data_IF_569234205403
#
_entry.id   IF_569234205403
#
_cell.length_a   1.000
_cell.length_b   1.000
_cell.length_c   1.000
_cell.angle_alpha   90.00
_cell.angle_beta   90.00
_cell.angle_gamma   90.00
#
_symmetry.space_group_name_H-M   'P 1'
#
loop_
_entity.id
_entity.type
_entity.pdbx_description
1 polymer ?
#
# COMPACT_ATOMS: atom_id res chain seq x y z
N UNK A 1 -16.56 8.11 13.49
CA UNK A 1 -15.37 9.53 13.39
C UNK A 1 -14.17 8.21 13.07
N UNK A 2 -13.32 8.54 11.85
CA UNK A 2 -12.26 7.21 11.90
C UNK A 2 -11.01 8.02 13.21
N UNK A 3 -10.42 6.93 13.41
CA UNK A 3 -9.42 7.60 14.66
C UNK A 3 -8.47 8.97 14.17
N UNK A 4 -7.78 9.91 14.63
CA UNK A 4 -7.78 11.12 13.63
C UNK A 4 -6.06 11.16 14.36
N UNK A 5 -5.65 10.39 13.88
CA UNK A 5 -3.92 10.28 13.99
C UNK A 5 -3.15 11.70 13.80
N UNK A 6 -2.24 12.12 14.81
CA UNK A 6 -1.83 13.51 14.07
C UNK A 6 -0.59 13.39 12.96
N UNK A 7 -0.60 14.36 12.34
CA UNK A 7 0.19 14.38 10.94
C UNK A 7 1.62 15.14 11.21
N UNK A 8 2.47 14.07 10.99
CA UNK A 8 4.12 14.06 10.81
C UNK A 8 4.37 14.75 9.62
N UNK A 9 4.69 16.48 10.06
CA UNK A 9 5.22 17.43 8.88
C UNK A 9 6.68 16.85 8.22
N UNK A 10 6.54 16.76 7.04
CA UNK A 10 8.00 16.75 6.54
C UNK A 10 8.96 15.44 6.50
N UNK A 11 8.19 14.80 6.81
CA UNK A 11 8.99 13.62 6.68
C UNK A 11 9.38 13.23 5.26
N UNK A 12 11.14 13.43 5.07
CA UNK A 12 11.01 12.88 3.70
C UNK A 12 11.08 11.68 2.99
N UNK A 13 10.47 11.72 1.72
CA UNK A 13 10.22 10.81 0.37
C UNK A 13 8.83 10.70 0.90
N UNK A 14 8.38 10.21 1.94
CA UNK A 14 6.89 9.46 1.88
C UNK A 14 6.21 10.65 3.01
N UNK A 15 5.15 11.05 2.36
CA UNK A 15 3.84 11.77 2.82
C UNK A 15 2.67 11.85 2.15
N UNK A 16 1.32 11.64 2.68
CA UNK A 16 1.30 12.21 4.44
C UNK A 16 1.80 10.94 5.53
N UNK A 17 2.68 11.29 6.62
CA UNK A 17 3.01 10.45 7.38
C UNK A 17 2.14 10.47 8.95
N UNK A 18 1.80 9.72 10.03
CA UNK A 18 1.06 10.00 11.10
C UNK A 18 1.43 9.38 12.30
N UNK A 19 1.33 10.15 13.60
CA UNK A 19 2.03 9.22 14.60
C UNK A 19 0.65 8.79 15.11
N UNK A 20 1.06 7.21 15.20
CA UNK A 20 0.39 6.42 15.82
C UNK A 20 0.88 5.56 17.65
N UNK A 21 1.48 6.06 17.82
CA UNK A 21 2.47 5.80 18.78
C UNK A 21 0.96 5.55 20.04
N UNK A 22 1.00 4.40 20.57
CA UNK A 22 -0.06 3.88 21.69
C UNK A 22 -1.28 4.19 21.01
N UNK A 23 -1.63 4.25 20.12
CA UNK A 23 -2.96 3.69 19.24
C UNK A 23 -2.89 2.08 19.74
N UNK A 24 -4.10 1.61 20.43
CA UNK A 24 -4.12 0.34 20.69
C UNK A 24 -4.95 -0.80 19.29
N UNK A 25 -5.20 -0.26 18.24
CA UNK A 25 -5.86 -0.98 17.19
C UNK A 25 -5.79 0.40 16.10
N UNK A 26 -4.87 -0.05 15.09
CA UNK A 26 -4.83 0.82 13.85
C UNK A 26 -5.44 0.61 13.03
N UNK A 27 -5.96 1.64 12.72
CA UNK A 27 -7.39 1.57 11.77
C UNK A 27 -7.12 2.88 10.24
N UNK A 28 -7.05 2.11 9.25
CA UNK A 28 -6.71 2.82 7.83
C UNK A 28 -7.71 2.89 6.85
N UNK A 29 -8.05 3.23 5.64
CA UNK A 29 -8.77 3.46 4.84
C UNK A 29 -9.07 2.57 3.86
N UNK A 30 -9.06 1.48 3.54
CA UNK A 30 -9.25 0.18 2.34
C UNK A 30 -8.64 0.69 1.28
N UNK A 31 -7.58 0.17 0.53
CA UNK A 31 -7.38 0.57 -0.59
C UNK A 31 -7.14 -0.49 -1.52
N UNK A 32 -7.57 -0.53 -2.90
CA UNK A 32 -7.87 -1.36 -4.15
C UNK A 32 -7.75 -0.86 -5.26
N UNK A 33 -7.30 -1.62 -6.47
CA UNK A 33 -6.74 -1.30 -8.12
C UNK A 33 -8.06 -2.00 -8.66
N UNK A 34 -8.53 -1.47 -9.17
CA UNK A 34 -9.92 -1.69 -9.98
C UNK A 34 -9.22 -2.02 -11.63
N UNK A 35 -9.67 -3.06 -11.58
CA UNK A 35 -9.12 -3.08 -13.66
C UNK A 35 -10.18 -3.06 -14.34
N UNK A 36 -10.29 -3.10 -15.39
CA UNK A 36 -11.37 -2.92 -16.66
C UNK A 36 -12.08 -4.29 -16.72
N UNK A 37 -11.93 -5.06 -16.51
CA UNK A 37 -12.44 -6.68 -16.91
C UNK A 37 -13.20 -6.83 -15.07
N UNK A 38 -13.26 -5.96 -14.40
CA UNK A 38 -13.87 -6.17 -13.05
C UNK A 38 -13.15 -7.03 -12.14
N UNK A 39 -11.87 -7.45 -12.43
CA UNK A 39 -10.56 -8.06 -11.38
C UNK A 39 -10.18 -6.21 -10.32
N UNK A 40 -10.05 -6.98 -9.10
CA UNK A 40 -9.95 -5.86 -8.25
C UNK A 40 -8.83 -6.25 -7.62
N UNK A 41 -7.79 -5.54 -7.51
CA UNK A 41 -6.47 -6.05 -6.60
C UNK A 41 -6.73 -5.47 -4.77
N UNK A 42 -7.07 -6.02 -4.28
CA UNK A 42 -7.17 -5.64 -3.09
C UNK A 42 -6.14 -5.84 -2.01
N UNK A 43 -5.38 -4.66 -1.17
CA UNK A 43 -4.30 -4.47 -0.37
C UNK A 43 -4.75 -4.46 1.00
N UNK A 44 -3.90 -5.35 1.51
CA UNK A 44 -3.67 -5.22 3.09
C UNK A 44 -3.02 -3.72 3.52
N UNK A 45 -3.23 -3.20 4.65
CA UNK A 45 -2.86 -2.16 5.56
C UNK A 45 -0.97 -2.07 5.25
N UNK A 46 -0.32 -2.81 5.27
CA UNK A 46 0.98 -3.42 5.10
C UNK A 46 1.57 -3.09 3.97
N UNK A 47 0.48 -3.20 2.74
CA UNK A 47 1.24 -3.02 1.37
C UNK A 47 1.10 -1.30 1.19
N UNK A 48 0.63 -0.75 1.64
CA UNK A 48 0.27 0.82 1.33
C UNK A 48 0.54 1.97 2.59
N UNK A 49 0.86 1.03 3.57
CA UNK A 49 1.54 2.16 4.60
C UNK A 49 2.59 1.08 5.58
N UNK A 50 3.26 2.36 5.49
CA UNK A 50 4.90 1.68 6.06
C UNK A 50 5.08 2.05 7.39
N UNK A 51 5.00 1.29 7.92
CA UNK A 51 5.45 1.74 9.75
C UNK A 51 6.50 1.45 10.01
N UNK A 52 7.20 2.68 10.83
CA UNK A 52 8.47 2.93 11.21
C UNK A 52 8.33 2.35 12.55
N UNK A 53 9.62 1.78 13.20
CA UNK A 53 9.54 1.09 14.31
C UNK A 53 10.95 1.32 15.23
N UNK A 54 10.93 2.03 16.23
CA UNK A 54 10.01 2.27 17.18
C UNK A 54 9.44 3.50 17.53
N UNK A 55 9.51 4.38 16.33
CA UNK A 55 8.97 5.76 16.62
C UNK A 55 7.31 5.46 16.38
N UNK A 56 6.47 4.14 16.18
CA UNK A 56 5.37 4.42 15.95
C UNK A 56 4.59 5.43 15.24
N UNK A 57 5.09 5.49 13.96
CA UNK A 57 5.07 6.55 12.36
C UNK A 57 4.40 5.36 11.43
N UNK A 58 3.10 6.22 11.18
CA UNK A 58 2.84 5.32 10.04
C UNK A 58 2.55 6.37 8.73
N UNK A 59 3.34 5.96 7.36
CA UNK A 59 3.58 6.65 6.47
C UNK A 59 2.77 5.99 5.02
N UNK A 60 1.65 7.02 4.45
CA UNK A 60 1.22 6.46 3.45
C UNK A 60 2.24 6.22 1.81
N UNK A 61 2.51 4.84 1.40
CA UNK A 61 3.32 4.52 0.31
C UNK A 61 2.73 4.43 -0.58
N UNK A 62 2.37 6.03 -1.32
CA UNK A 62 1.66 6.33 -2.66
C UNK A 62 2.71 7.56 -2.85
N UNK A 63 3.06 7.42 -3.97
CA UNK A 63 3.33 9.41 -3.90
C UNK A 63 2.92 9.66 -4.95
N UNK A 64 3.03 11.22 -5.34
CA UNK A 64 1.62 11.84 -6.22
C UNK A 64 2.81 12.18 -7.37
N UNK A 65 2.31 11.72 -8.99
CA UNK A 65 3.36 11.81 -9.89
C UNK A 65 2.59 13.06 -10.74
N UNK A 66 2.59 13.45 -11.87
CA UNK A 66 2.48 14.73 -12.44
C UNK A 66 0.81 13.54 -13.41
N UNK A 67 0.52 14.70 -13.42
CA UNK A 67 -0.75 13.93 -14.29
C UNK A 67 -0.63 13.44 -15.08
N UNK A 68 0.46 13.51 -16.53
CA UNK A 68 0.48 13.25 -17.36
C UNK A 68 1.79 11.89 -17.42
N UNK A 69 1.82 11.58 -15.95
CA UNK A 69 2.67 10.75 -15.64
C UNK A 69 1.89 9.16 -15.63
N UNK A 70 3.12 7.96 -15.39
CA UNK A 70 2.14 7.04 -15.27
C UNK A 70 2.00 6.37 -13.85
N UNK A 71 1.27 6.07 -13.37
CA UNK A 71 1.11 5.21 -12.14
C UNK A 71 2.40 3.73 -12.48
N UNK A 72 2.95 3.48 -10.70
CA UNK A 72 3.47 2.41 -10.81
C UNK A 72 3.71 1.53 -9.25
N UNK A 73 3.45 0.41 -10.30
CA UNK A 73 3.06 -0.15 -8.55
C UNK A 73 4.24 -0.79 -8.17
N UNK A 74 4.71 -0.61 -6.94
CA UNK A 74 6.28 -0.39 -6.25
C UNK A 74 6.30 -2.01 -5.53
N UNK A 75 7.10 -2.04 -5.03
CA UNK A 75 7.56 -3.29 -4.31
C UNK A 75 6.43 -3.51 -3.14
N UNK A 76 6.59 -2.75 -2.28
CA UNK A 76 5.53 -2.90 -1.53
C UNK A 76 4.26 -2.90 -1.73
N UNK A 77 3.38 -3.24 -2.68
CA UNK A 77 2.00 -3.48 -3.26
C UNK A 77 1.82 -4.38 -3.57
N UNK A 78 3.33 -5.41 -4.48
CA UNK A 78 3.97 -6.56 -4.97
C UNK A 78 4.01 -7.81 -3.50
N UNK A 79 4.24 -6.84 -2.33
CA UNK A 79 4.65 -7.81 -1.73
C UNK A 79 3.15 -8.77 -0.66
N UNK A 80 3.54 -10.33 -0.48
CA UNK A 80 2.73 -11.17 -0.04
C UNK A 80 1.62 -11.45 -0.86
N UNK A 81 2.18 -11.06 -2.84
CA UNK A 81 1.09 -11.92 -3.95
C UNK A 81 1.92 -12.53 -4.51
N UNK A 82 1.39 -13.73 -5.14
CA UNK A 82 2.10 -13.79 -6.45
C UNK A 82 1.36 -13.31 -7.38
N UNK A 83 2.39 -12.43 -8.25
CA UNK A 83 1.88 -11.91 -9.31
C UNK A 83 2.16 -12.87 -10.74
N UNK A 84 1.40 -13.17 -11.48
CA UNK A 84 2.04 -14.21 -13.05
C UNK A 84 1.90 -12.83 -13.71
N UNK A 85 2.94 -12.74 -14.23
CA UNK A 85 2.72 -11.98 -15.97
C UNK A 85 2.80 -13.01 -16.85
N UNK A 86 1.69 -12.81 -17.52
CA UNK A 86 1.38 -13.99 -18.96
C UNK A 86 1.21 -13.25 -19.93
N UNK A 87 2.84 -13.31 -20.74
CA UNK A 87 2.99 -12.82 -22.10
C UNK A 87 1.80 -13.50 -23.41
N UNK A 88 1.33 -14.41 -23.07
CA UNK A 88 0.99 -15.04 -24.46
C UNK A 88 -0.62 -14.43 -24.29
N UNK A 89 -1.19 -14.63 -23.23
CA UNK A 89 -2.60 -14.20 -22.83
C UNK A 89 -2.45 -12.42 -23.07
N UNK A 90 -1.02 -11.86 -22.96
CA UNK A 90 -1.43 -10.50 -22.35
C UNK A 90 -2.28 -10.37 -21.11
N UNK A 91 -2.17 -10.84 -19.92
CA UNK A 91 -2.85 -10.47 -18.44
C UNK A 91 -1.70 -10.56 -17.44
N UNK A 92 -2.44 -9.74 -16.56
CA UNK A 92 -1.57 -9.75 -15.37
C UNK A 92 -2.88 -10.44 -13.95
N UNK A 93 -1.79 -11.67 -13.62
CA UNK A 93 -2.47 -12.26 -12.47
C UNK A 93 -2.30 -11.91 -10.97
N UNK A 94 -3.02 -11.92 -10.15
CA UNK A 94 -2.47 -11.70 -8.66
C UNK A 94 -2.90 -12.73 -7.91
N UNK A 95 -2.56 -13.13 -6.75
CA UNK A 95 -3.53 -13.94 -6.12
C UNK A 95 -2.34 -13.53 -4.20
N UNK A 96 -3.53 -13.82 -3.27
CA UNK A 96 -2.65 -13.53 -1.94
C UNK A 96 -1.60 -15.03 -1.42
N UNK A 97 -0.48 -14.41 -1.06
CA UNK A 97 0.45 -15.69 -0.92
C UNK A 97 1.41 -15.22 0.40
N UNK A 98 1.40 -15.95 1.37
CA UNK A 98 2.35 -15.64 2.31
C UNK A 98 3.90 -16.01 1.85
N UNK A 99 4.87 -15.16 1.46
CA UNK A 99 5.70 -15.47 1.08
C UNK A 99 6.82 -15.55 2.27
N UNK A 100 6.59 -15.61 3.41
CA UNK A 100 7.68 -16.79 4.14
C UNK A 100 7.85 -18.07 4.38
N UNK A 101 6.31 -18.30 4.02
CA UNK A 101 6.48 -19.89 4.14
C UNK A 101 6.65 -20.76 2.72
N UNK A 102 7.30 -20.33 2.26
CA UNK A 102 8.09 -20.94 0.96
C UNK A 102 9.17 -21.87 1.41
#
# INVERSE_FOLDING_TARGET
MSPSYPLIPGFPVLSPCYNVSGAGKIEVPELSLAFADGAAWEFPAENYFIRLEPEGIMCLAVLGTPRSGMSIIGNYQQQNFHVLYDLELNRLGFAPRRCADV
#
